data_IF_516361897462
#
_entry.id   IF_516361897462
#
_cell.length_a   1.000
_cell.length_b   1.000
_cell.length_c   1.000
_cell.angle_alpha   90.00
_cell.angle_beta   90.00
_cell.angle_gamma   90.00
#
_symmetry.space_group_name_H-M   'P 1'
#
loop_
_entity.id
_entity.type
_entity.pdbx_description
1 polymer ?
#
# COMPACT_ATOMS: atom_id res chain seq x y z
N UNK A 1 -5.18 27.44 -22.11
CA UNK A 1 -4.51 27.66 -20.55
C UNK A 1 -3.19 26.54 -20.75
N UNK A 2 -2.08 27.38 -19.92
CA UNK A 2 -0.74 27.53 -19.75
C UNK A 2 -0.57 26.60 -18.86
N UNK A 3 0.06 25.28 -18.58
CA UNK A 3 0.43 24.37 -18.23
C UNK A 3 1.65 25.18 -17.00
N UNK A 4 1.04 25.32 -16.12
CA UNK A 4 2.17 25.71 -14.80
C UNK A 4 3.03 24.19 -14.57
N UNK A 5 3.96 24.15 -15.10
CA UNK A 5 5.45 23.25 -14.72
C UNK A 5 5.55 23.66 -13.36
N UNK A 6 5.84 22.99 -12.35
CA UNK A 6 6.51 23.23 -11.70
C UNK A 6 7.74 23.76 -11.60
N UNK A 7 8.02 25.19 -11.60
CA UNK A 7 9.39 26.04 -11.77
C UNK A 7 10.05 25.73 -10.17
N UNK A 8 11.66 25.46 -10.28
CA UNK A 8 12.24 25.52 -9.42
C UNK A 8 12.08 26.79 -8.54
N UNK A 9 12.24 27.03 -7.35
CA UNK A 9 12.42 28.25 -6.90
C UNK A 9 13.31 28.97 -7.48
N UNK A 10 13.56 30.18 -7.75
CA UNK A 10 14.70 30.91 -8.29
C UNK A 10 15.74 31.32 -7.31
N UNK A 11 15.16 30.70 -6.52
CA UNK A 11 16.35 30.93 -5.25
C UNK A 11 17.29 29.37 -4.87
N UNK A 12 16.88 28.69 -5.66
CA UNK A 12 17.68 27.12 -5.62
C UNK A 12 17.19 26.51 -4.31
N UNK A 13 16.26 26.65 -3.76
CA UNK A 13 15.39 25.89 -3.12
C UNK A 13 14.95 24.45 -3.39
N UNK A 14 15.05 23.22 -2.46
CA UNK A 14 13.86 22.71 -3.25
C UNK A 14 12.46 22.93 -3.80
N UNK A 15 11.82 21.84 -4.94
CA UNK A 15 10.58 22.33 -5.34
C UNK A 15 9.78 21.50 -4.69
N UNK A 16 8.55 22.24 -4.50
CA UNK A 16 7.72 21.67 -4.20
C UNK A 16 7.00 21.14 -4.84
N UNK A 17 5.91 19.82 -4.69
CA UNK A 17 5.77 18.90 -5.73
C UNK A 17 3.70 18.66 -4.70
N UNK A 18 2.81 19.37 -5.06
CA UNK A 18 1.63 19.35 -4.40
C UNK A 18 0.90 17.77 -4.47
N UNK A 19 0.19 17.85 -3.81
CA UNK A 19 -0.91 16.71 -4.27
C UNK A 19 -1.56 16.23 -5.73
N UNK A 20 -1.77 17.84 -6.26
CA UNK A 20 -2.36 18.02 -7.34
C UNK A 20 -1.56 17.74 -8.74
N UNK A 21 -0.33 18.02 -8.25
CA UNK A 21 0.86 17.49 -9.09
C UNK A 21 1.60 16.35 -9.52
N UNK A 22 1.34 15.44 -8.14
CA UNK A 22 1.96 14.16 -7.85
C UNK A 22 0.63 12.75 -8.70
N UNK A 23 -0.68 13.44 -8.86
CA UNK A 23 -1.45 12.75 -9.36
C UNK A 23 -1.72 12.68 -10.87
N UNK A 24 -0.97 14.16 -11.21
CA UNK A 24 -0.81 14.29 -12.47
C UNK A 24 0.36 13.59 -13.52
N UNK A 25 1.94 13.25 -12.45
CA UNK A 25 3.05 13.41 -12.74
C UNK A 25 3.17 11.82 -12.70
N UNK A 26 2.06 10.68 -12.17
CA UNK A 26 2.17 9.31 -12.35
C UNK A 26 0.91 8.80 -12.22
N UNK A 27 0.99 7.94 -12.92
CA UNK A 27 -0.28 7.04 -13.27
C UNK A 27 -0.23 5.76 -12.30
N UNK A 28 -1.44 5.08 -11.67
CA UNK A 28 -0.99 4.27 -10.77
C UNK A 28 0.02 2.83 -11.43
N UNK A 29 -0.10 2.64 -12.37
CA UNK A 29 0.36 1.51 -13.18
C UNK A 29 2.44 1.84 -13.23
N UNK A 30 2.05 3.18 -13.53
CA UNK A 30 3.60 3.60 -13.07
C UNK A 30 4.38 3.70 -12.08
N UNK A 31 3.24 3.57 -11.05
CA UNK A 31 3.91 3.47 -9.55
C UNK A 31 4.06 2.06 -9.09
N UNK A 32 3.34 0.91 -9.90
CA UNK A 32 2.94 -0.08 -9.91
C UNK A 32 4.49 -0.98 -10.42
N UNK A 33 5.24 -0.29 -11.57
CA UNK A 33 6.01 -0.37 -12.44
C UNK A 33 7.25 0.31 -11.78
N UNK A 34 7.60 1.08 -10.64
CA UNK A 34 8.53 1.88 -10.01
C UNK A 34 9.03 1.05 -9.12
N UNK A 35 7.89 0.34 -8.39
CA UNK A 35 8.18 -0.38 -7.05
C UNK A 35 8.58 -1.77 -7.96
N UNK A 36 7.88 -2.20 -8.62
CA UNK A 36 8.79 -3.47 -9.06
C UNK A 36 10.25 -3.17 -9.82
N UNK A 37 10.74 -2.42 -10.61
CA UNK A 37 11.68 -1.89 -11.25
C UNK A 37 13.03 -1.79 -10.42
N UNK A 38 12.40 -1.34 -9.29
CA UNK A 38 13.64 -1.17 -7.74
C UNK A 38 14.15 -2.43 -7.26
N UNK A 39 12.75 -3.22 -7.12
CA UNK A 39 13.26 -4.50 -6.47
C UNK A 39 14.38 -4.93 -7.64
N UNK A 40 13.86 -5.02 -8.90
CA UNK A 40 14.55 -6.35 -9.97
C UNK A 40 16.03 -5.47 -10.08
N UNK A 41 15.90 -4.43 -9.16
CA UNK A 41 17.08 -3.13 -9.37
C UNK A 41 18.35 -3.53 -8.41
N UNK A 42 17.62 -4.13 -7.05
CA UNK A 42 18.30 -5.22 -6.27
C UNK A 42 18.27 -4.58 -4.93
N UNK A 43 17.20 -3.69 -4.66
CA UNK A 43 17.08 -2.60 -3.28
C UNK A 43 15.99 -3.82 -2.95
N UNK A 44 16.97 -4.64 -1.48
CA UNK A 44 17.09 -4.90 -0.45
C UNK A 44 16.36 -3.99 0.91
N UNK A 45 14.91 -4.88 0.44
CA UNK A 45 13.67 -4.32 2.04
C UNK A 45 14.04 -4.24 3.33
N UNK A 46 15.04 -5.27 3.55
CA UNK A 46 15.67 -5.98 4.62
C UNK A 46 16.20 -5.08 5.02
N UNK A 47 17.14 -4.25 4.36
CA UNK A 47 18.33 -3.28 4.94
C UNK A 47 17.81 -1.77 4.79
N UNK A 48 16.33 -1.80 4.94
CA UNK A 48 15.73 -0.59 4.73
C UNK A 48 15.44 0.47 6.13
N UNK A 49 15.44 1.59 5.81
CA UNK A 49 15.84 2.31 7.23
C UNK A 49 14.38 2.12 8.13
N UNK A 50 14.97 1.84 9.53
CA UNK A 50 13.49 1.64 10.35
C UNK A 50 12.65 3.03 10.67
N UNK A 51 11.28 2.74 10.63
CA UNK A 51 10.31 4.00 11.01
C UNK A 51 11.30 4.27 12.01
N UNK A 52 10.66 5.14 12.86
CA UNK A 52 11.28 5.74 14.36
C UNK A 52 9.64 6.32 14.56
N UNK A 53 9.23 6.63 15.71
CA UNK A 53 7.95 7.16 16.25
C UNK A 53 8.32 8.32 17.29
N UNK A 54 7.67 9.08 17.26
CA UNK A 54 7.73 10.15 18.54
C UNK A 54 6.14 10.13 18.72
N UNK A 55 6.05 10.05 20.05
CA UNK A 55 4.20 10.30 20.82
C UNK A 55 4.20 11.50 20.96
N UNK A 56 3.12 12.17 21.10
CA UNK A 56 2.70 13.35 21.21
C UNK A 56 1.90 13.18 22.22
N UNK A 57 1.10 14.43 23.09
CA UNK A 57 0.00 14.03 23.91
C UNK A 57 -0.89 13.61 22.76
N UNK A 58 -1.72 13.88 22.12
CA UNK A 58 -2.55 13.36 21.21
C UNK A 58 -2.64 12.93 20.52
N UNK A 59 -1.42 12.27 19.82
CA UNK A 59 -0.94 11.52 18.15
C UNK A 59 0.38 11.10 18.16
N UNK A 60 0.67 10.85 17.31
CA UNK A 60 2.36 10.44 17.23
C UNK A 60 2.86 10.97 15.85
N UNK A 61 4.27 11.42 15.29
CA UNK A 61 5.15 11.85 14.39
C UNK A 61 5.95 10.72 13.86
N UNK A 62 5.59 10.15 12.86
CA UNK A 62 6.84 9.07 12.33
C UNK A 62 7.18 9.60 11.38
N UNK A 63 9.03 9.28 11.42
CA UNK A 63 10.09 8.97 10.66
C UNK A 63 9.94 8.00 9.69
N UNK A 64 10.65 8.12 8.41
CA UNK A 64 10.88 7.03 7.31
C UNK A 64 11.74 6.89 7.06
N UNK A 65 13.09 6.80 6.78
CA UNK A 65 13.87 7.08 5.99
C UNK A 65 14.18 6.15 5.49
N UNK A 66 15.26 6.19 3.92
CA UNK A 66 15.26 5.25 2.78
C UNK A 66 16.01 5.77 1.95
N UNK A 67 17.32 5.54 1.29
CA UNK A 67 18.09 5.35 0.87
C UNK A 67 18.50 4.26 -0.63
N UNK A 68 18.84 4.64 -1.86
CA UNK A 68 19.35 3.84 -3.02
C UNK A 68 20.57 4.78 -3.48
N UNK A 69 21.31 4.40 -4.56
CA UNK A 69 22.52 5.24 -5.59
C UNK A 69 22.10 6.43 -5.73
N UNK A 70 20.43 6.36 -6.25
CA UNK A 70 20.55 7.89 -7.22
C UNK A 70 19.61 8.69 -6.09
N UNK A 71 18.74 8.37 -5.48
CA UNK A 71 17.90 9.11 -3.90
C UNK A 71 17.98 8.50 -3.04
N UNK A 72 18.04 9.79 -2.11
CA UNK A 72 18.09 9.37 -0.12
C UNK A 72 16.18 10.31 -0.04
N UNK A 73 16.11 9.67 0.57
CA UNK A 73 14.34 11.07 1.26
C UNK A 73 14.22 10.01 2.49
N UNK A 74 13.16 10.56 3.01
CA UNK A 74 12.57 10.87 4.65
C UNK A 74 11.09 10.67 4.04
N UNK A 75 10.14 10.35 4.78
CA UNK A 75 8.72 10.81 4.81
C UNK A 75 8.73 11.37 6.56
N UNK A 76 7.92 12.39 6.86
CA UNK A 76 7.93 12.81 8.15
C UNK A 76 6.39 12.97 8.00
N UNK A 77 5.65 12.15 8.81
CA UNK A 77 4.09 12.48 8.62
C UNK A 77 3.98 12.65 10.63
N UNK A 78 2.18 13.37 10.29
CA UNK A 78 1.75 13.08 11.51
C UNK A 78 0.53 12.36 11.75
N UNK A 79 0.29 11.62 13.00
CA UNK A 79 -1.24 10.84 12.90
C UNK A 79 -1.78 11.30 14.11
N UNK A 80 -3.11 11.93 14.16
CA UNK A 80 -3.69 12.76 15.19
C UNK A 80 -4.86 12.39 14.92
N UNK A 81 -5.72 11.18 15.60
CA UNK A 81 -7.33 10.71 15.63
C UNK A 81 -8.30 11.43 15.48
N UNK A 82 -8.10 12.29 16.95
CA UNK A 82 -9.09 13.27 17.06
C UNK A 82 -9.06 14.63 15.76
N UNK A 83 -8.30 14.62 14.63
CA UNK A 83 -8.41 15.41 13.77
C UNK A 83 -9.96 15.05 12.93
N UNK A 84 -10.17 13.70 12.73
CA UNK A 84 -11.66 13.45 12.67
C UNK A 84 -12.67 14.35 12.60
N UNK A 85 -12.82 14.32 14.01
CA UNK A 85 -13.62 15.20 14.33
C UNK A 85 -13.86 16.57 14.60
N UNK A 86 -12.57 17.14 13.77
CA UNK A 86 -12.26 18.88 13.58
C UNK A 86 -12.23 19.01 12.17
N UNK A 87 -12.81 18.03 11.13
CA UNK A 87 -12.70 18.27 9.71
C UNK A 87 -11.28 18.34 9.26
N UNK A 88 -10.37 17.87 9.83
CA UNK A 88 -8.91 17.57 9.72
C UNK A 88 -8.64 16.11 8.87
N UNK A 89 -7.85 15.92 8.04
CA UNK A 89 -6.59 15.06 7.72
C UNK A 89 -6.19 14.39 8.86
N UNK A 90 -6.36 12.93 9.32
CA UNK A 90 -6.21 12.11 10.48
C UNK A 90 -4.72 11.84 10.36
N UNK A 91 -4.11 11.80 9.19
CA UNK A 91 -2.52 11.86 8.43
C UNK A 91 -2.39 13.09 7.91
N UNK A 92 -1.20 13.58 8.32
CA UNK A 92 -0.48 14.79 7.12
C UNK A 92 0.69 14.60 7.50
N UNK A 93 1.67 15.09 6.45
CA UNK A 93 3.27 15.14 6.34
C UNK A 93 3.68 15.72 4.86
N UNK A 94 5.28 15.25 4.48
CA UNK A 94 5.74 15.80 3.77
C UNK A 94 6.70 14.37 4.01
N UNK A 95 7.60 14.21 2.14
CA UNK A 95 9.00 13.64 1.96
C UNK A 95 9.58 14.36 1.47
N UNK A 96 10.80 14.30 2.27
CA UNK A 96 11.80 15.61 1.71
C UNK A 96 12.68 14.50 0.86
N UNK A 97 13.21 14.86 -0.16
CA UNK A 97 13.63 13.92 -1.50
C UNK A 97 14.87 14.75 -1.69
N UNK A 98 16.56 13.89 -1.48
CA UNK A 98 17.33 14.30 -2.07
C UNK A 98 18.46 13.66 -2.69
N UNK A 99 19.19 14.20 -3.60
CA UNK A 99 19.49 13.35 -4.83
C UNK A 99 21.06 12.53 -4.18
N UNK A 100 21.69 11.56 -4.34
CA UNK A 100 22.05 10.68 -4.15
C UNK A 100 23.99 10.78 -3.92
N UNK A 101 24.33 12.32 -4.95
CA UNK A 101 25.15 12.28 -5.46
C UNK A 101 25.76 13.17 -4.12
N UNK A 102 25.06 13.82 -3.94
CA UNK A 102 25.44 15.44 -3.30
C UNK A 102 24.48 15.36 -1.60
N UNK A 103 23.75 14.67 -1.65
CA UNK A 103 22.86 15.04 -0.82
C UNK A 103 22.46 16.32 -0.61
N UNK A 104 21.83 17.04 -1.66
CA UNK A 104 21.17 18.56 -1.88
C UNK A 104 19.77 17.94 -1.89
N UNK A 105 18.77 18.99 -1.24
CA UNK A 105 17.79 18.52 -1.10
C UNK A 105 17.01 19.04 -2.67
N UNK A 106 16.32 18.16 -3.49
CA UNK A 106 15.82 18.42 -4.53
C UNK A 106 14.35 18.85 -4.37
N UNK A 107 13.48 17.98 -3.49
CA UNK A 107 12.22 18.56 -3.66
C UNK A 107 11.36 18.04 -1.89
N UNK A 108 10.61 18.96 -2.51
CA UNK A 108 9.57 18.69 -0.67
C UNK A 108 8.03 17.99 -1.53
N UNK A 109 7.28 16.97 -1.34
CA UNK A 109 6.52 16.19 -1.45
C UNK A 109 5.27 16.10 -0.52
N UNK A 110 4.03 16.40 -1.25
CA UNK A 110 3.02 15.85 -0.21
C UNK A 110 2.88 14.71 0.14
N UNK A 111 3.29 14.31 1.42
CA UNK A 111 3.41 13.05 2.20
C UNK A 111 2.02 12.28 2.47
N UNK A 112 1.14 13.18 2.39
CA UNK A 112 -0.37 12.08 2.41
C UNK A 112 -0.97 11.62 0.89
N UNK A 113 -0.47 12.63 -0.21
CA UNK A 113 -0.81 12.04 -1.48
C UNK A 113 0.32 10.92 -2.03
N UNK A 114 1.66 11.08 -1.76
CA UNK A 114 2.44 10.41 -1.73
C UNK A 114 2.15 8.48 -1.19
N UNK A 115 1.39 8.82 0.18
CA UNK A 115 0.96 7.51 0.95
C UNK A 115 -0.13 6.98 0.26
N UNK A 116 -1.26 7.30 0.01
CA UNK A 116 -2.18 7.64 -1.19
C UNK A 116 -1.87 6.58 -2.34
N UNK A 117 -0.95 6.80 -3.05
CA UNK A 117 -0.78 6.42 -4.37
C UNK A 117 -0.05 5.07 -4.31
N UNK A 118 1.08 4.96 -3.42
CA UNK A 118 1.95 4.09 -2.96
C UNK A 118 1.91 2.69 -2.42
N UNK A 119 1.05 3.34 -1.41
CA UNK A 119 0.11 2.06 -0.17
C UNK A 119 -0.32 1.22 -1.43
N UNK A 120 -1.68 1.77 -2.29
CA UNK A 120 -2.20 0.94 -3.27
C UNK A 120 -1.17 0.17 -4.54
N UNK A 121 -0.45 0.92 -4.81
CA UNK A 121 0.82 0.42 -6.07
C UNK A 121 1.55 -0.61 -5.32
N UNK A 122 1.95 -0.74 -4.08
CA UNK A 122 2.01 -1.96 -3.77
C UNK A 122 1.54 -3.08 -3.68
N UNK A 123 0.31 -3.13 -3.20
CA UNK A 123 -0.53 -3.89 -2.51
C UNK A 123 -1.03 -4.72 -4.51
N UNK A 124 -1.18 -3.59 -5.48
CA UNK A 124 -1.13 -3.84 -6.91
C UNK A 124 -0.26 -5.01 -7.76
N UNK A 125 1.27 -4.85 -7.33
CA UNK A 125 2.23 -5.11 -7.24
C UNK A 125 2.27 -6.64 -7.06
N UNK A 126 1.63 -6.80 -5.98
CA UNK A 126 1.32 -8.25 -4.98
C UNK A 126 0.47 -8.70 -5.91
N UNK A 127 -0.28 -8.35 -5.97
CA UNK A 127 -1.42 -8.73 -7.17
C UNK A 127 -1.15 -9.31 -7.90
N UNK A 128 -0.39 -8.55 -8.85
CA UNK A 128 0.03 -8.84 -10.16
C UNK A 128 0.90 -10.33 -10.35
N UNK A 129 1.62 -10.07 -8.96
CA UNK A 129 2.27 -11.67 -8.67
C UNK A 129 1.94 -12.87 -8.23
N UNK A 130 0.64 -12.89 -7.85
CA UNK A 130 0.04 -13.62 -7.06
C UNK A 130 -1.33 -14.09 -6.93
N UNK A 131 -2.05 -13.23 -8.18
CA UNK A 131 -3.24 -13.81 -8.60
C UNK A 131 -2.96 -14.79 -10.08
N UNK A 132 -4.02 -15.81 -9.89
CA UNK A 132 -4.40 -16.94 -10.80
C UNK A 132 -4.92 -15.59 -12.57
N UNK A 133 -4.54 -16.61 -13.48
CA UNK A 133 -4.98 -15.87 -14.38
C UNK A 133 -6.87 -16.13 -14.88
N UNK A 134 -7.13 -15.18 -15.47
CA UNK A 134 -8.99 -15.07 -15.15
C UNK A 134 -9.60 -14.46 -14.22
N UNK A 135 -8.80 -14.46 -12.79
CA UNK A 135 -8.87 -13.04 -11.59
C UNK A 135 -9.81 -12.19 -11.97
N UNK A 136 -11.06 -12.05 -11.35
CA UNK A 136 -12.03 -10.74 -12.11
C UNK A 136 -12.84 -10.16 -10.53
N UNK A 137 -12.88 -10.71 -9.78
CA UNK A 137 -13.85 -10.61 -8.50
C UNK A 137 -12.93 -9.92 -7.73
N UNK A 138 -13.61 -8.89 -7.29
CA UNK A 138 -13.23 -8.40 -5.84
C UNK A 138 -13.90 -8.09 -4.45
N UNK A 139 -13.52 -8.55 -3.53
CA UNK A 139 -14.36 -8.26 -2.24
C UNK A 139 -13.43 -6.94 -1.83
N UNK A 140 -14.22 -6.09 -1.63
CA UNK A 140 -13.80 -4.79 -1.22
C UNK A 140 -13.83 -4.56 0.54
N UNK A 141 -13.29 -4.64 2.08
CA UNK A 141 -13.11 -4.22 3.22
C UNK A 141 -12.75 -2.55 3.33
N UNK A 142 -14.00 -1.99 3.75
CA UNK A 142 -13.48 -0.40 3.98
C UNK A 142 -14.07 0.40 2.45
N UNK A 143 -14.24 1.62 3.11
CA UNK A 143 -14.36 2.92 2.01
C UNK A 143 -13.65 4.04 1.81
N UNK A 144 -12.47 4.23 2.90
CA UNK A 144 -11.73 5.27 2.65
C UNK A 144 -10.72 5.66 1.44
N UNK A 145 -9.98 6.30 1.84
CA UNK A 145 -8.76 6.91 0.62
C UNK A 145 -8.09 5.30 0.28
N UNK A 146 -7.56 4.08 1.13
CA UNK A 146 -6.39 3.43 1.06
C UNK A 146 -7.82 2.37 0.08
N UNK A 147 -8.98 2.18 0.46
CA UNK A 147 -9.97 1.58 0.21
C UNK A 147 -10.11 1.92 -1.43
N UNK A 148 -10.24 3.13 -2.09
CA UNK A 148 -10.15 3.39 -3.25
C UNK A 148 -9.01 3.35 -3.91
N UNK A 149 -7.51 3.52 -3.17
CA UNK A 149 -6.65 3.43 -3.86
C UNK A 149 -6.66 2.17 -4.55
N UNK A 150 -6.54 1.05 -3.27
CA UNK A 150 -6.62 -0.06 -4.20
C UNK A 150 -7.63 -0.82 -5.24
N UNK A 151 -8.86 0.22 -5.74
CA UNK A 151 -9.36 -0.89 -6.31
C UNK A 151 -8.82 -0.11 -7.81
N UNK A 152 -8.14 1.39 -7.89
CA UNK A 152 -7.75 1.89 -8.92
C UNK A 152 -6.16 0.97 -9.14
N UNK A 153 -5.14 0.57 -8.44
CA UNK A 153 -3.96 -0.39 -8.00
C UNK A 153 -4.34 -1.68 -8.96
N UNK A 154 -5.46 -2.63 -8.56
CA UNK A 154 -6.02 -3.82 -8.88
C UNK A 154 -6.40 -3.70 -10.18
N UNK A 155 -7.66 -2.96 -10.61
CA UNK A 155 -7.78 -2.68 -12.15
C UNK A 155 -6.58 -2.29 -13.31
N UNK A 156 -5.52 -1.59 -12.43
CA UNK A 156 -4.44 -1.45 -13.22
C UNK A 156 -3.55 -2.55 -13.92
N UNK A 157 -4.05 -4.04 -12.90
CA UNK A 157 -3.25 -4.92 -13.11
C UNK A 157 -4.48 -6.23 -13.48
N UNK A 158 -5.03 -5.87 -13.27
CA UNK A 158 -6.62 -7.12 -13.84
C UNK A 158 -7.41 -6.41 -14.06
N UNK A 159 -7.82 -7.28 -15.05
CA UNK A 159 -9.88 -6.60 -15.83
C UNK A 159 -10.34 -7.39 -14.96
N UNK A 160 -11.19 -6.79 -13.99
CA UNK A 160 -12.03 -6.55 -12.58
C UNK A 160 -13.50 -6.07 -13.62
N UNK A 161 -14.05 -7.56 -13.32
CA UNK A 161 -15.73 -7.69 -13.76
C UNK A 161 -16.67 -7.04 -12.85
N UNK A 162 -16.24 -6.67 -11.27
CA UNK A 162 -17.22 -6.82 -10.26
C UNK A 162 -16.41 -6.82 -8.77
N UNK A 163 -16.94 -5.74 -8.40
CA UNK A 163 -16.52 -5.22 -7.14
C UNK A 163 -17.75 -5.36 -5.55
N UNK A 164 -17.85 -6.22 -4.46
CA UNK A 164 -18.35 -6.25 -3.58
C UNK A 164 -17.74 -5.54 -2.59
N UNK A 165 -18.30 -4.62 -2.37
CA UNK A 165 -18.02 -3.44 -1.28
C UNK A 165 -18.46 -3.65 0.39
N UNK A 166 -17.77 -4.52 1.65
CA UNK A 166 -18.45 -4.50 2.93
C UNK A 166 -17.79 -3.49 3.27
N UNK A 167 -18.19 -2.61 4.08
CA UNK A 167 -17.54 -1.46 5.29
C UNK A 167 -19.06 -0.98 6.06
N UNK A 168 -18.88 -0.94 7.64
CA UNK A 168 -19.86 -0.70 8.47
C UNK A 168 -20.54 0.84 8.39
N UNK A 169 -20.68 1.52 7.67
CA UNK A 169 -21.50 2.71 7.29
C UNK A 169 -22.04 2.69 5.93
N UNK A 170 -23.61 2.48 5.81
CA UNK A 170 -24.42 2.15 4.45
C UNK A 170 -23.73 3.16 3.29
N UNK A 171 -24.35 4.85 3.82
CA UNK A 171 -24.04 5.41 2.96
C UNK A 171 -22.57 5.89 2.63
N UNK A 172 -21.33 5.24 3.02
CA UNK A 172 -20.25 5.14 2.19
C UNK A 172 -20.07 4.42 1.47
N UNK A 173 -20.55 2.72 2.18
CA UNK A 173 -20.58 2.09 1.28
C UNK A 173 -21.19 2.36 -0.66
N UNK A 174 -22.12 2.57 -0.03
CA UNK A 174 -23.26 3.48 -1.48
C UNK A 174 -22.29 4.27 -2.14
N UNK A 175 -21.48 5.53 -1.23
CA UNK A 175 -20.73 6.03 -2.19
C UNK A 175 -19.55 5.71 -2.97
N UNK A 176 -19.36 4.41 -2.47
CA UNK A 176 -17.87 3.49 -2.92
C UNK A 176 -18.57 3.02 -3.87
N UNK A 177 -19.78 2.35 -4.07
CA UNK A 177 -20.24 1.78 -5.21
C UNK A 177 -20.13 2.60 -6.33
N UNK A 178 -21.11 3.70 -6.01
CA UNK A 178 -21.34 4.68 -7.12
C UNK A 178 -19.81 5.27 -8.00
N UNK A 179 -19.03 5.47 -6.89
CA UNK A 179 -17.30 5.91 -7.18
C UNK A 179 -17.03 4.41 -8.12
N UNK A 180 -16.93 3.71 -7.96
CA UNK A 180 -16.38 2.46 -9.28
C UNK A 180 -17.40 2.19 -10.31
N UNK A 181 -18.37 2.16 -10.15
CA UNK A 181 -19.63 2.03 -11.13
C UNK A 181 -19.26 3.45 -11.93
N UNK A 182 -18.95 4.24 -11.90
CA UNK A 182 -18.61 5.87 -12.86
C UNK A 182 -17.39 5.20 -13.16
N UNK A 183 -16.82 5.09 -13.12
CA UNK A 183 -15.40 4.03 -13.85
C UNK A 183 -15.63 2.78 -14.90
N UNK A 184 -16.75 2.14 -15.12
CA UNK A 184 -17.27 1.59 -15.74
C UNK A 184 -17.39 -0.11 -14.95
N UNK A 185 -16.55 -0.02 -13.66
CA UNK A 185 -16.58 -1.44 -13.26
C UNK A 185 -17.89 -2.05 -12.65
N UNK A 186 -18.48 -3.00 -12.51
CA UNK A 186 -19.78 -3.18 -11.85
C UNK A 186 -19.62 -3.20 -10.35
N UNK A 187 -20.18 -2.79 -9.27
CA UNK A 187 -20.07 -3.02 -8.05
C UNK A 187 -21.18 -3.14 -7.51
N UNK A 188 -21.43 -3.91 -6.24
CA UNK A 188 -22.42 -3.79 -5.32
C UNK A 188 -22.19 -3.57 -4.09
N UNK A 189 -22.96 -3.53 -2.88
CA UNK A 189 -22.82 -3.50 -1.38
C UNK A 189 -23.32 -4.71 -1.55
N UNK A 190 -22.07 -5.48 -0.34
CA UNK A 190 -22.33 -6.90 0.04
C UNK A 190 -22.03 -7.14 1.72
N UNK A 191 -22.09 -8.46 2.11
CA UNK A 191 -21.92 -8.89 3.30
C UNK A 191 -20.76 -9.57 3.08
N UNK A 192 -20.11 -10.40 4.58
CA UNK A 192 -18.71 -11.08 4.56
C UNK A 192 -19.06 -12.20 3.68
N UNK A 193 -20.04 -12.94 2.98
CA UNK A 193 -20.28 -13.89 2.30
C UNK A 193 -19.73 -13.94 1.18
N UNK A 194 -19.33 -12.77 0.78
CA UNK A 194 -18.96 -12.51 -0.81
C UNK A 194 -17.55 -12.61 -1.06
N UNK A 195 -16.95 -13.20 0.23
CA UNK A 195 -15.76 -13.51 0.14
C UNK A 195 -15.40 -14.87 -0.74
N UNK A 196 -16.11 -15.68 -0.22
CA UNK A 196 -16.30 -16.80 -0.69
C UNK A 196 -16.12 -17.10 -2.19
N UNK A 197 -16.89 -16.02 -3.01
CA UNK A 197 -16.59 -15.94 -4.18
C UNK A 197 -15.56 -15.23 -4.85
N UNK A 198 -15.07 -14.41 -3.87
CA UNK A 198 -14.02 -13.36 -4.84
C UNK A 198 -12.45 -13.98 -4.96
N UNK A 199 -12.18 -13.43 -6.14
CA UNK A 199 -10.44 -13.78 -6.56
C UNK A 199 -9.46 -12.76 -5.35
N UNK A 200 -10.05 -11.80 -5.49
CA UNK A 200 -9.21 -10.83 -4.50
C UNK A 200 -10.17 -10.66 -3.58
N UNK A 201 -9.40 -10.52 -2.13
CA UNK A 201 -10.31 -9.79 -1.02
C UNK A 201 -8.62 -9.59 -0.71
N UNK A 202 -9.79 -7.77 -0.44
CA UNK A 202 -8.87 -6.37 0.15
C UNK A 202 -9.25 -5.85 1.32
N UNK A 203 -8.30 -6.00 2.41
CA UNK A 203 -8.58 -5.18 3.68
C UNK A 203 -7.95 -4.08 3.97
N UNK A 204 -8.25 -3.22 3.72
CA UNK A 204 -8.28 -1.67 4.39
C UNK A 204 -8.57 -0.86 5.48
N UNK A 205 -9.05 -1.58 6.64
CA UNK A 205 -9.70 -1.35 7.82
C UNK A 205 -8.62 -0.88 8.74
N UNK A 206 -9.63 0.08 10.17
CA UNK A 206 -8.75 0.19 10.98
C UNK A 206 -9.16 -0.80 12.40
N UNK A 207 -8.94 -2.68 11.74
CA UNK A 207 -10.23 -3.67 12.74
C UNK A 207 -8.56 -3.71 13.71
N UNK A 208 -9.08 -4.24 14.62
CA UNK A 208 -8.17 -5.07 15.10
C UNK A 208 -8.82 -6.20 15.72
N UNK A 209 -9.64 -6.69 14.82
CA UNK A 209 -10.26 -8.29 15.31
C UNK A 209 -10.58 -8.72 13.40
N UNK A 210 -10.21 -9.88 13.01
CA UNK A 210 -10.25 -10.56 11.75
C UNK A 210 -11.61 -10.05 11.46
N UNK A 211 -11.73 -9.59 9.87
CA UNK A 211 -13.15 -9.28 9.26
C UNK A 211 -14.08 -10.36 8.98
N UNK A 212 -13.41 -11.49 8.66
CA UNK A 212 -14.29 -12.43 7.92
C UNK A 212 -13.72 -14.02 8.74
N UNK A 213 -13.94 -15.35 8.83
CA UNK A 213 -13.49 -16.25 8.44
C UNK A 213 -12.76 -17.05 7.73
N UNK A 214 -11.24 -17.13 7.75
CA UNK A 214 -10.48 -17.23 6.96
C UNK A 214 -10.87 -18.49 6.01
N UNK A 215 -11.62 -19.38 6.31
CA UNK A 215 -11.96 -20.42 6.10
C UNK A 215 -12.76 -20.22 4.42
N UNK A 216 -13.50 -19.53 4.60
CA UNK A 216 -14.05 -18.32 3.71
C UNK A 216 -13.65 -18.08 1.93
N UNK A 217 -12.09 -17.93 2.35
CA UNK A 217 -10.97 -16.99 1.24
C UNK A 217 -10.99 -18.82 0.17
N UNK A 218 -11.42 -18.52 -0.63
CA UNK A 218 -10.88 -20.22 -1.57
C UNK A 218 -9.72 -19.95 -2.35
N UNK A 219 -9.41 -21.50 -2.46
CA UNK A 219 -7.80 -21.79 -2.61
C UNK A 219 -7.17 -20.91 -3.73
N UNK A 220 -7.64 -20.32 -4.51
CA UNK A 220 -7.34 -20.03 -5.93
C UNK A 220 -7.05 -18.33 -5.58
N UNK A 221 -7.81 -18.14 -4.46
CA UNK A 221 -7.96 -16.28 -3.99
C UNK A 221 -6.38 -15.88 -3.56
N UNK A 222 -6.38 -14.69 -3.71
CA UNK A 222 -5.51 -13.64 -2.90
C UNK A 222 -5.84 -12.72 -2.32
N UNK A 223 -5.59 -12.75 -1.33
CA UNK A 223 -5.68 -11.84 0.61
C UNK A 223 -4.96 -10.52 0.14
N UNK A 224 -5.10 -9.74 0.31
CA UNK A 224 -4.22 -7.97 0.57
C UNK A 224 -5.17 -7.68 2.00
N UNK A 225 -3.90 -7.69 2.94
CA UNK A 225 -4.23 -6.95 4.21
C UNK A 225 -3.20 -6.28 4.61
N UNK A 226 -3.68 -4.73 4.60
CA UNK A 226 -3.02 -3.61 4.55
C UNK A 226 -3.19 -2.22 5.72
N UNK A 227 -4.56 -2.86 6.54
CA UNK A 227 -4.85 -1.73 7.23
C UNK A 227 -4.63 -1.84 8.69
N UNK A 228 -3.80 -2.72 9.02
CA UNK A 228 -2.91 -2.77 10.79
C UNK A 228 -1.49 -2.70 10.12
N UNK A 229 -1.08 -1.95 11.38
CA UNK A 229 0.36 -1.71 11.24
C UNK A 229 1.13 -1.96 12.56
N UNK A 230 -0.10 -2.98 13.55
CA UNK A 230 0.53 -2.85 15.08
C UNK A 230 0.19 -4.36 15.45
N UNK A 231 1.14 -5.06 16.01
CA UNK A 231 1.42 -6.56 16.25
C UNK A 231 -0.11 -6.81 17.57
N UNK A 232 -0.55 -6.04 17.98
CA UNK A 232 -2.10 -6.63 18.37
C UNK A 232 -3.51 -6.62 18.17
N UNK A 233 -3.07 -5.78 16.65
CA UNK A 233 -4.35 -5.70 15.38
C UNK A 233 -4.08 -6.24 14.55
N UNK A 234 -5.63 -6.74 14.04
CA UNK A 234 -5.22 -7.74 12.71
C UNK A 234 -6.41 -8.06 11.60
N UNK A 235 -6.67 -7.51 10.59
CA UNK A 235 -7.80 -7.67 9.62
C UNK A 235 -8.35 -9.50 9.02
N UNK A 236 -6.82 -10.57 9.07
CA UNK A 236 -7.26 -11.19 8.89
C UNK A 236 -7.29 -12.20 10.32
N UNK A 237 -7.74 -13.58 10.10
CA UNK A 237 -7.37 -14.56 10.96
C UNK A 237 -6.58 -15.74 11.42
N UNK A 238 -6.17 -16.54 12.23
CA UNK A 238 -4.87 -17.52 12.28
C UNK A 238 -5.65 -18.64 10.99
N UNK A 239 -7.02 -19.01 10.98
CA UNK A 239 -7.01 -19.49 9.72
C UNK A 239 -6.67 -19.35 8.23
N UNK A 240 -6.82 -18.52 7.96
CA UNK A 240 -6.25 -17.94 6.17
C UNK A 240 -5.03 -18.17 6.23
N UNK A 241 -4.24 -17.46 7.47
CA UNK A 241 -2.76 -17.68 7.33
C UNK A 241 -2.19 -18.66 7.31
N UNK A 242 -2.87 -19.70 8.24
CA UNK A 242 -2.15 -21.18 8.29
C UNK A 242 -2.43 -22.08 6.69
N UNK A 243 -3.27 -21.91 6.16
CA UNK A 243 -3.77 -22.07 5.12
C UNK A 243 -3.00 -21.19 3.66
N UNK A 244 -2.56 -20.08 3.58
CA UNK A 244 -2.28 -19.45 2.74
C UNK A 244 -0.56 -19.62 2.71
N UNK A 245 -0.10 -19.24 0.82
CA UNK A 245 1.08 -18.44 1.02
C UNK A 245 1.11 -17.24 1.28
N UNK A 246 2.08 -16.52 2.38
CA UNK A 246 2.54 -15.44 2.75
C UNK A 246 3.41 -14.73 2.94
N UNK A 247 3.08 -13.80 1.88
CA UNK A 247 4.12 -12.74 1.68
C UNK A 247 4.06 -11.69 2.06
N UNK A 248 4.99 -11.04 2.73
CA UNK A 248 5.64 -9.72 3.28
C UNK A 248 6.21 -8.57 2.54
N UNK A 249 6.70 -7.47 3.06
CA UNK A 249 7.47 -6.23 1.93
C UNK A 249 8.51 -6.75 2.93
N UNK A 250 8.76 -7.18 4.25
CA UNK A 250 10.11 -7.54 4.85
C UNK A 250 10.09 -8.27 6.02
N UNK A 251 10.51 -9.55 6.31
CA UNK A 251 10.03 -9.88 7.33
C UNK A 251 10.62 -9.56 8.84
N UNK A 252 11.44 -8.69 8.60
CA UNK A 252 12.17 -7.95 9.71
C UNK A 252 10.59 -7.32 10.26
N UNK A 253 10.15 -6.41 9.73
CA UNK A 253 9.07 -5.56 9.46
C UNK A 253 7.63 -6.25 10.33
N UNK A 254 6.99 -7.16 9.12
CA UNK A 254 6.35 -8.01 9.55
C UNK A 254 6.24 -8.77 10.94
N UNK A 255 7.59 -9.15 11.27
CA UNK A 255 7.54 -9.85 12.58
C UNK A 255 7.62 -9.10 13.87
N UNK A 256 7.73 -7.74 13.38
CA UNK A 256 8.02 -6.52 14.51
C UNK A 256 6.02 -5.53 14.75
N UNK A 257 5.83 -5.39 13.81
CA UNK A 257 4.49 -4.53 13.75
C UNK A 257 3.28 -5.40 12.53
N UNK A 258 3.54 -6.39 11.97
CA UNK A 258 2.01 -7.17 11.35
C UNK A 258 1.22 -8.26 12.69
N UNK A 259 0.63 -7.48 13.13
CA UNK A 259 -0.69 -8.15 13.89
C UNK A 259 -1.12 -9.37 13.01
N UNK A 260 -1.54 -9.44 11.78
CA UNK A 260 -1.77 -10.53 11.40
C UNK A 260 -0.87 -11.79 10.81
N UNK A 261 0.77 -11.66 10.93
CA UNK A 261 1.34 -12.04 11.35
C UNK A 261 2.10 -12.68 13.06
N UNK A 262 1.89 -11.60 13.46
CA UNK A 262 2.79 -11.99 15.03
C UNK A 262 1.63 -13.04 15.44
N UNK A 263 0.36 -12.55 15.68
CA UNK A 263 -0.68 -13.19 16.69
C UNK A 263 -0.85 -14.84 15.72
N UNK A 264 -0.66 -15.14 15.08
CA UNK A 264 -1.07 -16.48 14.88
C UNK A 264 0.08 -17.32 15.08
N UNK A 265 1.73 -16.69 14.60
CA UNK A 265 3.46 -17.04 15.02
C UNK A 265 3.01 -17.07 16.65
N UNK A 266 2.60 -16.46 17.40
CA UNK A 266 2.21 -16.40 19.05
C UNK A 266 1.56 -17.81 18.91
N UNK A 267 0.66 -18.08 18.21
CA UNK A 267 -0.50 -19.05 18.48
C UNK A 267 0.04 -20.14 18.17
N UNK A 268 1.35 -20.47 17.59
CA UNK A 268 1.64 -21.93 16.91
C UNK A 268 1.00 -21.77 15.23
N UNK A 269 0.53 -21.24 15.30
CA UNK A 269 -0.45 -21.59 14.17
C UNK A 269 0.03 -21.45 12.52
N UNK A 270 1.66 -20.52 12.47
CA UNK A 270 2.40 -20.62 11.84
C UNK A 270 3.56 -20.16 11.93
N UNK A 271 4.61 -20.26 11.21
CA UNK A 271 6.47 -20.73 11.07
C UNK A 271 6.57 -19.15 10.44
N UNK A 272 7.36 -18.26 11.52
CA UNK A 272 8.26 -17.30 10.75
C UNK A 272 8.92 -17.94 9.66
N UNK A 273 9.32 -18.82 9.22
CA UNK A 273 10.64 -19.38 8.28
C UNK A 273 10.00 -19.39 6.95
N UNK A 274 8.69 -20.00 7.06
CA UNK A 274 7.70 -19.74 5.37
C UNK A 274 6.85 -18.31 5.36
N UNK A 275 7.61 -17.65 5.96
CA UNK A 275 7.08 -16.11 5.40
C UNK A 275 8.51 -15.97 3.95
N UNK A 276 7.57 -15.32 2.95
CA UNK A 276 7.75 -15.49 1.88
C UNK A 276 8.06 -13.81 1.29
N UNK A 277 9.06 -12.81 0.83
CA UNK A 277 9.27 -11.31 0.72
C UNK A 277 8.90 -11.19 -0.51
N UNK A 278 8.08 -10.13 -0.42
CA UNK A 278 7.81 -9.77 -1.96
C UNK A 278 8.95 -9.32 -2.98
N UNK A 279 10.37 -8.87 -1.92
CA UNK A 279 11.71 -8.92 -3.23
C UNK A 279 11.96 -10.24 -3.94
N UNK A 280 11.92 -11.59 -2.94
CA UNK A 280 12.12 -12.84 -3.48
C UNK A 280 11.15 -13.25 -4.87
N UNK A 281 9.98 -12.35 -4.44
CA UNK A 281 8.68 -13.29 -5.35
C UNK A 281 8.65 -12.44 -6.68
N UNK A 282 9.09 -11.24 -6.58
CA UNK A 282 9.70 -10.14 -7.88
C UNK A 282 10.62 -10.91 -8.74
N UNK A 283 11.85 -10.96 -8.02
CA UNK A 283 12.98 -11.58 -8.42
C UNK A 283 13.12 -12.77 -9.12
N UNK A 284 11.86 -13.71 -8.66
CA UNK A 284 11.60 -15.30 -9.10
C UNK A 284 12.89 -16.11 -8.45
N UNK A 285 13.06 -15.71 -7.24
CA UNK A 285 13.94 -16.49 -6.33
C UNK A 285 13.08 -17.67 -5.92
N UNK A 286 11.74 -17.17 -5.28
CA UNK A 286 10.60 -18.24 -5.19
C UNK A 286 9.09 -18.01 -6.19
N UNK A 287 8.91 -19.26 -6.30
CA UNK A 287 7.76 -19.42 -7.14
C UNK A 287 6.51 -19.80 -6.46
N UNK A 288 5.25 -19.09 -6.45
CA UNK A 288 3.72 -19.51 -5.77
C UNK A 288 3.00 -20.06 -6.60
N UNK A 289 2.47 -21.16 -5.78
CA UNK A 289 1.71 -22.12 -6.50
C UNK A 289 0.59 -21.21 -6.17
N UNK A 290 -1.14 -21.69 -6.96
CA UNK A 290 -2.42 -21.64 -6.92
C UNK A 290 -3.10 -22.20 -6.41
N UNK A 291 -3.12 -23.75 -5.61
CA UNK A 291 -3.43 -24.64 -4.89
C UNK A 291 -3.79 -24.41 -3.29
N UNK A 292 -3.22 -23.29 -2.74
CA UNK A 292 -3.83 -22.67 -1.70
C UNK A 292 -4.15 -21.06 -1.82
N UNK A 293 -4.35 -20.46 -0.72
CA UNK A 293 -4.28 -18.87 -0.48
C UNK A 293 -3.66 -18.36 -0.57
N UNK A 294 -3.35 -17.10 -1.01
CA UNK A 294 -2.25 -16.32 -1.00
C UNK A 294 -2.49 -15.32 0.21
N UNK A 295 -1.66 -14.77 0.76
CA UNK A 295 -1.69 -13.70 1.89
C UNK A 295 -0.55 -12.88 1.11
N UNK A 296 -0.86 -11.15 0.77
CA UNK A 296 0.00 -10.61 1.12
C UNK A 296 -0.31 -9.80 1.96
N UNK A 297 0.83 -9.45 2.71
CA UNK A 297 0.76 -8.44 3.82
C UNK A 297 1.54 -7.05 3.96
N UNK A 298 0.95 -6.00 3.49
CA UNK A 298 1.78 -4.57 3.99
C UNK A 298 1.73 -3.70 5.56
N UNK A 299 2.23 -3.65 5.86
CA UNK A 299 2.90 -2.59 6.52
C UNK A 299 3.14 -1.09 6.33
N UNK A 300 3.67 -0.87 5.25
CA UNK A 300 4.01 0.33 4.16
C UNK A 300 6.10 0.57 4.78
N UNK A 301 7.01 0.30 3.65
CA UNK A 301 7.89 0.30 3.93
C UNK A 301 8.45 1.87 3.25
N UNK A 302 9.85 2.40 4.25
CA UNK A 302 10.34 3.91 3.21
C UNK A 302 10.78 3.60 1.90
N UNK A 303 11.04 2.24 1.49
CA UNK A 303 11.69 2.33 0.39
C UNK A 303 10.78 2.22 -1.28
N UNK A 304 9.28 1.91 -0.58
CA UNK A 304 8.29 2.66 -1.04
C UNK A 304 7.99 3.88 -1.76
N UNK A 305 8.03 4.84 -0.57
CA UNK A 305 7.77 6.03 -0.75
C UNK A 305 9.34 6.82 -1.37
N UNK A 306 10.38 6.11 -1.28
CA UNK A 306 11.43 6.56 -2.16
C UNK A 306 11.41 6.70 -3.58
N UNK A 307 10.84 5.32 -3.74
CA UNK A 307 10.93 4.41 -5.27
C UNK A 307 9.91 5.47 -5.97
N UNK A 308 8.53 5.82 -5.28
CA UNK A 308 7.61 6.26 -6.05
C UNK A 308 7.78 7.58 -5.74
N UNK A 309 8.48 8.17 -5.26
CA UNK A 309 8.69 9.94 -4.90
C UNK A 309 10.33 10.12 -6.42
N UNK A 310 11.22 9.31 -6.36
CA UNK A 310 12.26 9.34 -7.17
C UNK A 310 11.47 9.58 -8.51
N UNK A 311 10.73 8.40 -9.21
CA UNK A 311 10.07 8.29 -10.51
C UNK A 311 9.41 9.48 -10.43
N UNK A 312 8.18 10.28 -9.61
CA UNK A 312 7.49 11.45 -9.70
C UNK A 312 8.21 12.72 -9.99
N UNK A 313 9.26 12.65 -9.20
CA UNK A 313 10.73 13.88 -9.20
C UNK A 313 11.39 14.05 -10.48
N UNK A 314 11.67 12.10 -11.69
CA UNK A 314 12.27 12.43 -12.84
C UNK A 314 11.06 13.30 -12.93
N UNK A 315 9.85 12.53 -13.09
CA UNK A 315 8.77 13.40 -14.69
C UNK A 315 8.39 14.93 -14.48
N UNK A 316 8.57 15.42 -13.20
CA UNK A 316 8.50 16.24 -12.70
C UNK A 316 9.45 17.35 -13.26
N UNK A 317 10.51 17.59 -12.66
CA UNK A 317 12.07 18.29 -12.55
C UNK A 317 13.03 17.36 -14.00
N UNK A 318 12.88 16.59 -14.58
CA UNK A 318 13.81 15.55 -15.14
C UNK A 318 13.39 16.32 -16.76
N UNK A 319 12.62 17.15 -17.10
CA UNK A 319 11.68 17.71 -18.36
C UNK A 319 12.39 18.90 -18.02
N UNK A 320 13.91 18.90 -18.15
CA UNK A 320 14.88 20.48 -17.84
C UNK A 320 16.04 19.84 -18.22
N UNK A 321 16.14 19.12 -18.88
CA UNK A 321 17.67 18.56 -19.38
C UNK A 321 17.18 18.17 -21.35
#
# INVERSE_FOLDING_TARGET
>A
MTSAAARLPDDGGPAWISAAAIGRSLSMIDAIDALEQTLLAGLDPERDGQRSRLDTPDGQLLQMPSASDRYCGSKIISIRPANESDGVPVIQGVYVLFDGAHLSPVAVLDGAALTALRTPAVSGLAVRHLTAPGSSRVALFGTGVQAWGHVEAIRAVLDVAHVDVIGRTPANVEEMVRRIRATGTSAAAAGVEAVSAADVVVCTTAAHSPLFDGALVADHAVAVAIGSHSPDAREVDSTLVRRSSVVVESRTSALREAGDVVIPISDGAFDPEDLITLADLVRGVVTITHDRPRLFKGCGMPWQDLAVAGAIADRVLGGTG
#
